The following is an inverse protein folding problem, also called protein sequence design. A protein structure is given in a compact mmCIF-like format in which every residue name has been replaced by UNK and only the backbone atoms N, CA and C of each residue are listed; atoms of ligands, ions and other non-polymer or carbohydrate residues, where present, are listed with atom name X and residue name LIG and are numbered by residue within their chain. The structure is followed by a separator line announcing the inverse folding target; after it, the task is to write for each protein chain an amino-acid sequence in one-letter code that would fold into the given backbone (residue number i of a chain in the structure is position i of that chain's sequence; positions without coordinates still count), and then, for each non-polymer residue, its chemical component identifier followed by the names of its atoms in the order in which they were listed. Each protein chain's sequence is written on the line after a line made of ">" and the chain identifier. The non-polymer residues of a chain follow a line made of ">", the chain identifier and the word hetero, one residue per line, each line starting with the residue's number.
data_IF_258342627286
#
_entry.id   IF_258342627286
#
_cell.length_a   1.000
_cell.length_b   1.000
_cell.length_c   1.000
_cell.angle_alpha   90.00
_cell.angle_beta   90.00
_cell.angle_gamma   90.00
#
_symmetry.space_group_name_H-M   'P 1'
#
loop_
_entity.id
_entity.type
_entity.pdbx_description
1 polymer ?
#
# COMPACT_ATOMS: atom_id res chain seq x y z
N UNK A 1 166.25 31.39 18.21
CA UNK A 1 166.85 29.80 18.94
C UNK A 1 166.57 28.97 17.35
N UNK A 2 167.53 28.44 17.25
CA UNK A 2 167.76 27.02 15.98
C UNK A 2 167.50 25.66 16.56
N UNK A 3 166.67 24.88 15.96
CA UNK A 3 167.13 24.18 15.69
C UNK A 3 166.41 23.36 14.80
N UNK A 4 167.45 23.07 14.03
CA UNK A 4 167.57 22.24 12.63
C UNK A 4 167.36 21.06 12.70
N UNK A 5 166.15 19.81 12.26
CA UNK A 5 166.41 18.92 12.51
C UNK A 5 166.36 18.22 10.45
N UNK A 6 167.05 17.38 10.35
CA UNK A 6 167.35 17.06 8.88
C UNK A 6 166.35 15.74 7.85
N UNK A 7 166.19 16.31 6.72
CA UNK A 7 165.38 15.38 6.32
C UNK A 7 165.83 14.34 5.05
N UNK A 8 165.44 13.06 5.84
CA UNK A 8 165.45 11.98 4.24
C UNK A 8 164.58 11.70 3.42
N UNK A 9 165.16 12.65 2.19
CA UNK A 9 164.50 12.64 0.67
C UNK A 9 163.72 11.00 0.30
N UNK A 10 164.25 9.55 0.56
CA UNK A 10 163.72 9.18 -0.16
C UNK A 10 162.31 8.66 0.52
N UNK A 11 161.84 9.09 1.81
CA UNK A 11 160.75 8.22 2.29
C UNK A 11 159.00 9.39 2.10
N UNK A 12 159.41 10.23 1.67
CA UNK A 12 158.00 10.61 0.99
C UNK A 12 157.86 10.40 -0.61
N UNK A 13 158.61 10.05 -1.26
CA UNK A 13 158.66 9.75 -2.77
C UNK A 13 157.53 8.31 -2.42
N UNK A 14 157.81 7.17 -1.47
CA UNK A 14 157.10 5.86 -1.40
C UNK A 14 155.66 6.48 -1.07
N UNK A 15 155.16 7.62 -0.08
CA UNK A 15 153.82 7.71 -0.32
C UNK A 15 153.27 8.17 -0.92
N UNK A 16 153.56 8.86 -1.64
CA UNK A 16 153.15 9.19 -3.26
C UNK A 16 152.60 8.41 -4.03
N UNK A 17 154.04 7.40 -4.24
CA UNK A 17 153.59 5.89 -5.39
C UNK A 17 152.21 5.77 -4.71
N UNK A 18 151.98 5.27 -3.21
CA UNK A 18 151.33 4.30 -2.81
C UNK A 18 149.97 5.11 -3.02
N UNK A 19 149.83 6.41 -2.67
CA UNK A 19 148.75 7.01 -3.10
C UNK A 19 147.83 7.09 -4.41
N UNK A 20 148.68 7.28 -5.05
CA UNK A 20 148.35 6.89 -6.91
C UNK A 20 148.40 5.63 -7.26
N UNK A 21 149.05 4.48 -6.87
CA UNK A 21 148.69 3.16 -7.14
C UNK A 21 147.24 2.86 -6.92
N UNK A 22 146.64 3.30 -5.64
CA UNK A 22 145.34 3.17 -5.01
C UNK A 22 144.55 3.50 -6.08
N UNK A 23 144.41 4.98 -6.10
CA UNK A 23 143.72 5.76 -6.94
C UNK A 23 143.22 5.25 -8.80
N UNK A 24 144.18 4.21 -9.45
CA UNK A 24 143.87 3.65 -10.33
C UNK A 24 143.05 2.23 -10.91
N UNK A 25 143.35 1.80 -9.63
CA UNK A 25 142.89 0.31 -9.55
C UNK A 25 141.40 0.71 -9.15
N UNK A 26 141.00 1.50 -8.59
CA UNK A 26 139.17 1.48 -8.68
C UNK A 26 138.64 2.76 -9.51
N UNK A 27 139.26 2.87 -10.78
CA UNK A 27 138.93 3.73 -11.86
C UNK A 27 138.64 2.95 -12.96
N UNK A 28 138.76 1.95 -13.02
CA UNK A 28 139.18 0.76 -14.39
C UNK A 28 137.31 -0.40 -14.03
N UNK A 29 137.39 -0.38 -12.92
CA UNK A 29 136.02 -1.21 -12.75
C UNK A 29 134.71 -0.15 -12.93
N UNK A 30 134.72 0.95 -13.62
CA UNK A 30 133.75 1.58 -13.52
C UNK A 30 133.83 1.64 -15.60
N UNK A 31 134.58 1.45 -16.15
CA UNK A 31 134.13 1.77 -17.51
C UNK A 31 133.49 0.24 -17.81
N UNK A 32 133.70 -0.81 -17.90
CA UNK A 32 133.47 -2.10 -18.15
C UNK A 32 131.81 -2.42 -17.34
N UNK A 33 131.66 -2.07 -16.59
CA UNK A 33 130.07 -2.50 -16.13
C UNK A 33 129.20 -1.37 -16.61
N UNK A 34 129.32 -0.17 -16.92
CA UNK A 34 128.57 0.59 -17.07
C UNK A 34 127.57 0.61 -18.23
N UNK A 35 127.90 -0.14 -19.29
CA UNK A 35 127.74 -0.01 -21.18
C UNK A 35 126.30 -2.08 -20.75
N UNK A 36 126.80 -2.60 -19.95
CA UNK A 36 126.43 -4.14 -19.74
C UNK A 36 124.90 -3.77 -18.67
N UNK A 37 124.88 -2.97 -17.62
CA UNK A 37 124.09 -2.94 -16.58
C UNK A 37 123.09 -1.78 -17.23
N UNK A 38 123.55 -0.71 -18.06
CA UNK A 38 122.70 -0.26 -19.02
C UNK A 38 121.85 -0.53 -20.03
N UNK A 39 122.56 -1.79 -20.33
CA UNK A 39 121.45 -2.99 -21.17
C UNK A 39 120.71 -3.72 -20.57
N UNK A 40 121.33 -3.75 -19.33
CA UNK A 40 120.09 -4.86 -18.22
C UNK A 40 119.01 -4.23 -18.13
N UNK A 41 119.57 -3.02 -17.74
CA UNK A 41 118.21 -1.65 -17.22
C UNK A 41 117.26 -1.38 -18.36
N UNK A 42 117.72 -1.33 -19.32
CA UNK A 42 117.11 -0.98 -20.67
C UNK A 42 116.13 -2.58 -20.55
N UNK A 43 116.68 -3.66 -20.85
CA UNK A 43 115.66 -4.61 -20.78
C UNK A 43 114.66 -5.12 -19.72
N UNK A 44 114.80 -4.62 -18.77
CA UNK A 44 114.09 -4.68 -17.40
C UNK A 44 113.11 -3.58 -17.69
N UNK A 45 113.54 -2.22 -18.23
CA UNK A 45 112.46 -1.17 -18.31
C UNK A 45 111.85 -1.86 -19.68
N UNK A 46 111.92 -2.39 -20.71
CA UNK A 46 111.70 -2.96 -21.95
C UNK A 46 110.34 -3.85 -20.83
N UNK A 47 110.81 -4.59 -20.31
CA UNK A 47 110.12 -6.04 -19.66
C UNK A 47 108.59 -4.98 -18.89
N UNK A 48 108.97 -4.00 -18.08
CA UNK A 48 108.33 -3.54 -17.10
C UNK A 48 106.96 -2.63 -17.76
N UNK A 49 107.43 -2.41 -19.12
CA UNK A 49 107.14 -1.23 -19.76
C UNK A 49 105.87 -2.31 -21.00
N UNK A 50 106.26 -3.76 -21.23
CA UNK A 50 105.91 -4.24 -21.86
C UNK A 50 104.71 -5.10 -20.73
N UNK A 51 104.83 -5.30 -19.66
CA UNK A 51 103.76 -5.86 -18.14
C UNK A 51 102.97 -4.44 -17.96
N UNK A 52 103.09 -3.37 -18.21
CA UNK A 52 102.54 -1.82 -18.13
C UNK A 52 101.27 -1.70 -19.26
N UNK A 53 102.12 -2.63 -20.80
CA UNK A 53 101.11 -2.12 -21.85
C UNK A 53 99.90 -3.38 -21.84
N UNK A 54 100.43 -4.70 -21.28
CA UNK A 54 99.47 -5.59 -20.96
C UNK A 54 98.31 -5.61 -20.13
N UNK A 55 98.99 -4.62 -18.96
CA UNK A 55 98.02 -3.90 -17.58
C UNK A 55 96.95 -3.31 -18.01
N UNK A 56 97.52 -2.03 -19.12
CA UNK A 56 96.47 -0.98 -19.89
C UNK A 56 95.86 -1.82 -20.65
N UNK A 57 96.10 -2.76 -21.14
CA UNK A 57 95.27 -3.08 -22.36
C UNK A 57 94.09 -4.34 -21.45
N UNK A 58 94.38 -4.83 -20.40
CA UNK A 58 93.79 -5.37 -19.58
C UNK A 58 92.29 -4.50 -18.87
N UNK A 59 92.92 -3.34 -18.45
CA UNK A 59 92.49 -2.44 -17.91
C UNK A 59 90.82 -1.71 -18.95
N UNK A 60 91.90 -1.70 -20.59
CA UNK A 60 90.59 -0.93 -21.16
C UNK A 60 89.50 -2.14 -21.92
N UNK A 61 89.88 -3.40 -21.51
CA UNK A 61 88.89 -4.66 -21.48
C UNK A 61 87.95 -4.72 -20.80
N UNK A 62 88.16 -4.01 -19.15
CA UNK A 62 87.39 -4.16 -18.20
C UNK A 62 86.20 -3.02 -18.11
N UNK A 63 87.15 -1.76 -18.59
CA UNK A 63 85.97 -0.40 -19.26
C UNK A 63 84.96 -0.89 -19.98
N UNK A 64 85.42 -1.63 -21.17
CA UNK A 64 84.54 -1.61 -21.84
C UNK A 64 83.43 -2.79 -21.29
N UNK A 65 83.68 -3.59 -20.64
CA UNK A 65 82.76 -4.79 -19.89
C UNK A 65 82.05 -3.63 -19.21
N UNK A 66 82.66 -2.76 -18.53
CA UNK A 66 81.72 -2.23 -17.49
C UNK A 66 80.73 -1.03 -18.22
N UNK A 67 81.04 -0.49 -19.13
CA UNK A 67 80.33 0.62 -19.84
C UNK A 67 78.80 -0.22 -20.42
N UNK A 68 79.32 -1.78 -20.87
CA UNK A 68 78.22 -2.23 -21.76
C UNK A 68 77.49 -3.06 -20.34
N UNK A 69 78.02 -3.15 -19.19
CA UNK A 69 76.92 -3.23 -17.88
C UNK A 69 76.16 -2.17 -17.61
N UNK A 70 76.82 -1.23 -17.37
CA UNK A 70 76.40 0.29 -17.24
C UNK A 70 75.08 0.33 -18.41
N UNK A 71 75.37 0.62 -19.66
CA UNK A 71 74.25 0.53 -20.76
C UNK A 71 73.00 -0.44 -20.13
N UNK A 72 73.05 -1.89 -20.11
CA UNK A 72 72.41 -2.85 -19.84
C UNK A 72 71.27 -1.88 -18.15
N UNK A 73 72.42 -1.76 -17.45
CA UNK A 73 71.82 -0.85 -16.03
C UNK A 73 70.47 0.42 -16.51
N UNK A 74 70.70 1.07 -17.49
CA UNK A 74 70.06 2.19 -17.95
C UNK A 74 68.88 1.74 -18.41
N UNK A 75 68.81 0.70 -19.71
CA UNK A 75 67.91 0.17 -20.21
C UNK A 75 66.95 -0.51 -19.22
N UNK A 76 67.31 -1.09 -18.19
CA UNK A 76 66.93 -2.12 -16.59
C UNK A 76 65.86 -0.96 -16.27
N UNK A 77 66.69 0.08 -15.78
CA UNK A 77 65.91 1.73 -14.54
C UNK A 77 64.85 2.03 -16.02
N UNK A 78 64.99 2.45 -17.11
CA UNK A 78 64.03 3.02 -17.99
C UNK A 78 62.57 2.02 -17.94
N UNK A 79 63.31 0.45 -18.15
CA UNK A 79 61.98 -0.57 -17.71
C UNK A 79 61.32 -0.29 -16.60
N UNK A 80 62.07 -0.11 -15.14
CA UNK A 80 61.35 0.02 -14.11
C UNK A 80 60.73 1.51 -13.97
N UNK A 81 60.88 2.44 -14.81
CA UNK A 81 60.32 4.05 -14.61
C UNK A 81 59.22 3.92 -15.60
N UNK A 82 58.99 3.12 -16.46
CA UNK A 82 57.39 2.56 -17.42
C UNK A 82 56.89 1.69 -16.35
N UNK A 83 56.99 0.82 -15.58
CA UNK A 83 55.67 0.37 -14.73
C UNK A 83 55.81 0.93 -13.43
N UNK A 84 56.60 2.18 -12.84
CA UNK A 84 55.88 3.28 -12.10
C UNK A 84 54.65 4.08 -12.52
N UNK A 85 54.94 4.11 -14.24
CA UNK A 85 53.88 4.84 -14.93
C UNK A 85 52.19 4.12 -14.66
N UNK A 86 52.80 2.82 -15.07
CA UNK A 86 51.58 1.56 -14.99
C UNK A 86 50.78 1.82 -13.77
N UNK A 87 51.88 1.57 -12.46
CA UNK A 87 51.34 1.39 -11.33
C UNK A 87 50.66 2.63 -11.13
N UNK A 88 50.88 3.74 -11.35
CA UNK A 88 50.63 4.98 -10.59
C UNK A 88 49.08 5.35 -11.89
N UNK A 89 48.97 4.63 -12.76
CA UNK A 89 47.47 4.71 -13.69
C UNK A 89 46.53 3.44 -13.10
N UNK A 90 46.93 2.54 -12.14
CA UNK A 90 46.41 1.55 -11.86
C UNK A 90 46.02 1.88 -10.63
N UNK A 91 46.47 2.76 -10.00
CA UNK A 91 45.95 3.56 -8.40
C UNK A 91 44.60 4.47 -9.46
N UNK A 92 45.22 5.03 -9.97
CA UNK A 92 43.71 6.15 -10.39
C UNK A 92 42.84 5.45 -10.90
N UNK A 93 43.00 4.26 -11.66
CA UNK A 93 41.45 3.61 -11.68
C UNK A 93 40.83 2.81 -10.60
N UNK A 94 41.79 2.36 -9.70
CA UNK A 94 41.04 1.60 -8.36
C UNK A 94 40.84 2.54 -8.31
N UNK A 95 41.05 3.80 -7.74
CA UNK A 95 40.33 5.20 -6.92
C UNK A 95 38.98 5.60 -7.45
N UNK A 96 39.09 5.17 -8.83
CA UNK A 96 37.94 5.57 -9.34
C UNK A 96 36.47 4.66 -9.25
N UNK A 97 37.20 3.57 -9.20
CA UNK A 97 35.78 2.22 -9.22
C UNK A 97 35.65 1.83 -7.70
N UNK A 98 36.73 2.83 -6.94
CA UNK A 98 36.05 2.89 -5.60
C UNK A 98 34.71 4.24 -5.11
N UNK A 99 35.12 4.91 -5.27
CA UNK A 99 34.03 5.99 -5.54
C UNK A 99 32.98 5.83 -6.56
N UNK A 100 33.06 4.81 -7.80
CA UNK A 100 31.79 4.11 -8.29
C UNK A 100 31.01 3.10 -7.31
N UNK A 101 31.63 2.56 -7.00
CA UNK A 101 31.14 1.13 -5.80
C UNK A 101 30.07 2.04 -4.69
N UNK A 102 30.78 3.07 -4.02
CA UNK A 102 30.23 3.84 -2.71
C UNK A 102 28.78 5.11 -3.45
N UNK A 103 29.25 5.20 -4.84
CA UNK A 103 27.79 6.02 -5.17
C UNK A 103 26.89 4.81 -5.47
N UNK A 104 27.18 3.78 -6.17
CA UNK A 104 25.93 2.48 -6.57
C UNK A 104 25.69 1.75 -5.24
N UNK A 105 26.41 2.04 -3.95
CA UNK A 105 25.86 1.30 -2.80
C UNK A 105 25.23 2.50 -1.78
N UNK A 106 24.97 4.24 -2.38
CA UNK A 106 24.08 4.66 -1.80
C UNK A 106 23.00 5.07 -3.02
N UNK A 107 22.76 5.18 -4.29
CA UNK A 107 21.71 4.86 -5.06
C UNK A 107 20.66 3.28 -4.59
N UNK A 108 21.26 2.30 -4.25
CA UNK A 108 20.86 1.25 -3.87
C UNK A 108 19.96 1.39 -2.49
N UNK A 109 20.45 2.23 -1.08
CA UNK A 109 19.78 2.40 -0.16
C UNK A 109 18.63 3.41 -0.32
N UNK A 110 18.90 4.09 -1.16
CA UNK A 110 17.84 5.43 -1.83
C UNK A 110 16.81 4.59 -2.06
N UNK A 111 17.07 3.43 -3.15
CA UNK A 111 15.57 2.58 -3.92
C UNK A 111 15.46 1.29 -2.35
N UNK A 112 15.87 1.13 -1.37
CA UNK A 112 15.69 0.45 -0.36
C UNK A 112 14.76 1.24 0.17
N UNK A 113 15.08 2.49 0.57
CA UNK A 113 14.04 3.22 1.19
C UNK A 113 12.80 3.94 0.45
N UNK A 114 12.85 4.11 -0.64
CA UNK A 114 12.12 4.28 -1.47
C UNK A 114 10.75 2.82 -1.57
N UNK A 115 11.32 1.66 -1.64
CA UNK A 115 10.49 0.39 -1.93
C UNK A 115 9.81 -0.02 -0.49
N UNK A 116 10.54 0.27 0.70
CA UNK A 116 9.71 0.72 1.87
C UNK A 116 8.88 1.40 2.32
N UNK A 117 8.75 2.83 1.18
CA UNK A 117 8.05 3.18 1.19
C UNK A 117 6.78 3.01 0.47
N UNK A 118 6.92 2.59 -0.76
CA UNK A 118 5.75 1.37 -1.23
C UNK A 118 5.13 0.80 -0.99
N UNK A 119 5.99 -0.22 0.00
CA UNK A 119 5.29 -1.15 0.72
C UNK A 119 4.02 -0.78 1.84
N UNK A 120 4.58 0.28 2.68
CA UNK A 120 3.59 0.86 3.50
C UNK A 120 2.42 2.03 2.93
N UNK A 121 2.59 2.30 2.00
CA UNK A 121 1.62 3.22 1.49
C UNK A 121 0.29 1.97 0.48
N UNK A 122 0.91 0.91 0.31
CA UNK A 122 0.20 -0.37 -0.51
C UNK A 122 -0.70 -0.83 1.16
N UNK A 123 0.00 -0.87 1.98
CA UNK A 123 -0.48 -1.39 3.15
C UNK A 123 -1.50 -0.71 3.54
N UNK A 124 -1.18 0.68 3.87
CA UNK A 124 -2.46 1.57 3.91
C UNK A 124 -3.66 1.52 3.03
N UNK A 125 -3.21 1.44 1.58
CA UNK A 125 -4.62 1.35 0.72
C UNK A 125 -5.49 0.33 0.42
N UNK A 126 -4.47 -1.21 1.14
CA UNK A 126 -5.57 -1.97 1.42
C UNK A 126 -6.26 -1.99 2.60
N UNK A 127 -5.69 -1.71 3.53
CA UNK A 127 -6.39 -1.28 5.22
C UNK A 127 -7.69 0.00 4.13
N UNK A 128 -7.44 0.84 4.08
CA UNK A 128 -8.57 1.98 3.44
C UNK A 128 -9.44 1.20 2.23
N UNK A 129 -9.23 0.56 1.95
CA UNK A 129 -9.92 -0.74 0.88
C UNK A 129 -11.00 -1.29 1.61
N UNK A 130 -10.65 -1.85 2.63
CA UNK A 130 -11.35 -2.87 3.31
C UNK A 130 -12.33 -2.24 4.06
N UNK A 131 -12.32 -1.29 4.54
CA UNK A 131 -13.20 -0.40 5.54
C UNK A 131 -13.95 0.40 4.36
N UNK A 132 -13.55 0.47 3.21
CA UNK A 132 -15.11 1.32 1.96
C UNK A 132 -15.68 0.27 1.80
N UNK A 133 -15.11 -1.31 1.73
CA UNK A 133 -15.78 -2.50 1.50
C UNK A 133 -16.74 -3.11 2.46
N UNK A 134 -16.37 -2.91 3.69
CA UNK A 134 -17.39 -2.95 5.01
C UNK A 134 -18.42 -1.27 4.93
N UNK A 135 -18.46 -0.30 4.74
CA UNK A 135 -19.00 0.70 4.79
C UNK A 135 -20.13 0.35 3.58
N UNK A 136 -19.73 -0.23 2.64
CA UNK A 136 -20.40 -0.86 1.55
C UNK A 136 -21.82 -1.52 1.53
N UNK A 137 -21.51 -2.80 2.90
CA UNK A 137 -22.30 -3.50 3.37
C UNK A 137 -23.25 -3.45 3.95
N UNK A 138 -23.02 -2.59 4.97
CA UNK A 138 -23.73 -1.95 5.97
C UNK A 138 -24.76 -0.64 5.22
N UNK A 139 -24.30 -0.04 4.11
CA UNK A 139 -25.16 0.73 3.24
C UNK A 139 -26.05 -0.21 2.15
N UNK A 140 -25.58 -1.32 2.15
CA UNK A 140 -26.72 -2.16 1.51
C UNK A 140 -27.73 -3.06 2.49
N UNK A 141 -27.47 -3.18 3.72
CA UNK A 141 -28.05 -3.92 4.57
C UNK A 141 -29.38 -2.67 4.98
N UNK A 142 -28.73 -1.40 5.26
CA UNK A 142 -29.76 -0.01 5.68
C UNK A 142 -30.88 0.14 4.45
N UNK A 143 -30.50 0.31 3.29
CA UNK A 143 -31.04 0.08 1.94
C UNK A 143 -32.07 -0.73 2.09
N UNK A 144 -32.55 -2.10 2.51
CA UNK A 144 -32.76 -3.67 2.39
C UNK A 144 -34.26 -2.79 3.37
N UNK A 145 -33.34 -2.31 4.53
CA UNK A 145 -34.22 -2.28 5.70
C UNK A 145 -34.91 -1.20 5.72
N UNK A 146 -35.05 -0.11 4.94
CA UNK A 146 -35.82 0.93 4.65
C UNK A 146 -36.83 0.52 3.41
N UNK A 147 -36.41 -0.50 2.45
CA UNK A 147 -37.12 -1.00 1.24
C UNK A 147 -38.18 -1.67 2.15
N UNK A 148 -37.89 -2.48 3.09
CA UNK A 148 -39.13 -3.28 3.68
C UNK A 148 -39.92 -2.60 4.65
N UNK A 149 -39.46 -1.41 5.26
CA UNK A 149 -40.03 -0.89 5.94
C UNK A 149 -41.26 -0.01 5.20
N UNK A 150 -40.74 0.87 3.81
CA UNK A 150 -41.60 1.22 2.51
C UNK A 150 -42.70 0.33 2.19
N UNK A 151 -42.38 -0.65 2.45
CA UNK A 151 -43.60 -1.85 1.41
C UNK A 151 -44.63 -2.10 2.29
N UNK A 152 -44.03 -2.34 4.10
CA UNK A 152 -44.88 -1.88 4.71
C UNK A 152 -45.76 -0.89 5.36
N UNK A 153 -45.20 0.37 5.15
CA UNK A 153 -45.92 1.66 5.19
C UNK A 153 -46.92 1.71 3.72
N UNK A 154 -46.87 1.00 2.28
CA UNK A 154 -47.53 1.18 1.10
C UNK A 154 -48.51 0.10 1.39
N UNK A 155 -48.52 -0.96 2.33
CA UNK A 155 -49.46 -1.70 2.70
C UNK A 155 -50.68 -1.46 3.59
N UNK A 156 -49.95 -0.20 4.45
CA UNK A 156 -50.68 0.15 5.45
C UNK A 156 -51.70 1.64 4.97
N UNK A 157 -51.16 2.25 4.43
CA UNK A 157 -51.28 3.21 3.83
C UNK A 157 -52.54 2.80 2.44
N UNK A 158 -52.95 1.74 1.76
CA UNK A 158 -53.56 1.27 0.97
C UNK A 158 -54.56 0.30 1.50
N UNK A 159 -54.13 0.32 3.12
CA UNK A 159 -55.56 -0.64 3.99
C UNK A 159 -56.38 0.79 4.25
N UNK A 160 -55.70 2.01 4.72
CA UNK A 160 -56.16 3.29 5.36
C UNK A 160 -57.20 3.57 3.97
N UNK A 161 -56.73 3.25 3.02
CA UNK A 161 -57.29 4.38 1.65
C UNK A 161 -59.00 3.14 1.34
N UNK A 162 -58.90 1.90 1.77
CA UNK A 162 -60.05 1.02 1.60
C UNK A 162 -61.08 1.25 2.72
N UNK A 163 -60.33 1.37 3.67
CA UNK A 163 -61.53 1.90 5.17
C UNK A 163 -62.51 3.01 4.67
N UNK A 164 -61.77 4.25 4.09
CA UNK A 164 -61.70 5.49 3.78
C UNK A 164 -63.39 5.62 2.70
N UNK A 165 -62.54 4.49 2.00
CA UNK A 165 -63.31 4.08 0.76
C UNK A 165 -64.67 3.84 1.00
N UNK A 166 -64.91 2.95 2.00
CA UNK A 166 -65.91 1.92 2.80
C UNK A 166 -66.58 2.92 3.50
N UNK A 167 -66.09 4.08 4.41
CA UNK A 167 -66.90 4.36 5.35
C UNK A 167 -67.62 5.68 4.58
N UNK A 168 -67.07 6.28 3.50
CA UNK A 168 -67.39 7.36 2.55
C UNK A 168 -68.43 6.57 1.83
N UNK A 169 -68.32 5.12 1.27
CA UNK A 169 -69.93 4.77 0.89
C UNK A 169 -71.20 4.36 1.92
N UNK A 170 -70.85 4.41 3.21
CA UNK A 170 -71.51 4.51 4.87
C UNK A 170 -72.45 5.37 4.73
N UNK A 171 -71.52 6.43 4.37
CA UNK A 171 -72.01 7.92 4.78
C UNK A 171 -73.03 8.22 4.05
N UNK A 172 -73.48 7.39 3.02
CA UNK A 172 -74.76 7.42 2.49
C UNK A 172 -75.11 6.21 1.51
N UNK A 173 -75.45 5.15 2.05
CA UNK A 173 -75.59 4.26 1.60
C UNK A 173 -76.35 3.77 0.33
N UNK A 174 -76.48 3.04 -0.40
CA UNK A 174 -77.65 2.79 -1.57
C UNK A 174 -78.90 2.12 -1.11
N UNK A 175 -79.84 2.55 -0.86
CA UNK A 175 -80.91 2.04 -0.54
C UNK A 175 -81.31 0.32 -0.51
N UNK A 176 -80.55 -0.44 -1.77
CA UNK A 176 -80.66 -1.78 -1.32
C UNK A 176 -79.72 -2.18 -0.49
N UNK A 177 -78.77 -1.96 0.20
CA UNK A 177 -77.90 -1.97 1.76
C UNK A 177 -78.69 -1.55 2.25
N UNK A 178 -79.54 -0.40 2.89
CA UNK A 178 -80.44 0.44 4.10
C UNK A 178 -81.79 -1.39 4.04
N UNK A 179 -82.06 -1.88 3.19
CA UNK A 179 -82.58 -2.94 2.53
C UNK A 179 -82.23 -4.57 3.69
N UNK A 180 -80.91 -4.24 3.55
CA UNK A 180 -80.47 -5.25 3.68
C UNK A 180 -79.96 -5.35 5.56
N UNK A 181 -79.41 -4.41 6.09
CA UNK A 181 -79.68 -4.10 7.31
C UNK A 181 -80.98 -4.21 8.13
N UNK A 182 -82.15 -4.01 7.63
CA UNK A 182 -83.66 -3.95 7.91
C UNK A 182 -84.18 -5.07 7.95
N UNK A 183 -83.61 -5.81 6.94
CA UNK A 183 -83.95 -7.59 6.93
C UNK A 183 -83.36 -7.89 8.32
N UNK A 184 -82.06 -8.30 8.52
CA UNK A 184 -81.21 -8.72 9.68
C UNK A 184 -81.42 -7.58 10.77
N UNK A 185 -82.09 -6.85 10.80
CA UNK A 185 -82.96 -6.07 11.72
C UNK A 185 -83.72 -6.41 12.41
N UNK A 186 -84.83 -7.03 11.61
CA UNK A 186 -86.06 -7.54 11.54
C UNK A 186 -85.99 -8.72 11.69
N UNK A 187 -85.11 -9.65 11.61
CA UNK A 187 -85.31 -11.38 11.80
C UNK A 187 -84.47 -11.28 13.22
N UNK A 188 -83.49 -10.33 13.69
CA UNK A 188 -83.52 -10.46 15.68
C UNK A 188 -84.53 -9.55 16.39
N UNK A 189 -85.11 -8.68 15.70
CA UNK A 189 -86.51 -7.82 16.50
C UNK A 189 -87.45 -9.11 17.01
N UNK A 190 -87.69 -9.84 15.92
CA UNK A 190 -89.26 -10.98 15.81
C UNK A 190 -87.94 -11.90 17.06
N UNK A 191 -87.08 -12.18 17.04
CA UNK A 191 -86.27 -12.92 17.75
C UNK A 191 -86.51 -12.87 19.39
N UNK A 192 -86.03 -11.25 19.36
CA UNK A 192 -85.63 -10.84 20.63
C UNK A 192 -86.57 -9.95 21.36
N UNK A 193 -87.62 -9.16 20.50
CA UNK A 193 -88.42 -8.22 21.27
C UNK A 193 -89.58 -9.01 20.76
N UNK A 194 -90.26 -9.53 22.09
CA UNK A 194 -91.65 -9.85 22.18
C UNK A 194 -92.86 -8.89 21.55
N UNK A 195 -92.29 -7.70 22.21
CA UNK A 195 -93.07 -6.39 21.68
C UNK A 195 -93.42 -6.21 20.34
N UNK A 196 -91.79 -6.02 19.72
CA UNK A 196 -91.76 -5.95 18.24
C UNK A 196 -92.48 -7.22 17.52
N UNK A 197 -92.48 -8.30 17.89
CA UNK A 197 -93.19 -9.39 17.66
C UNK A 197 -94.69 -9.88 17.09
N UNK A 198 -95.33 -9.22 18.74
CA UNK A 198 -96.63 -8.61 18.52
C UNK A 198 -97.01 -8.05 17.67
N UNK A 199 -96.23 -6.69 17.43
CA UNK A 199 -96.54 -5.83 16.93
C UNK A 199 -97.02 -5.92 15.28
N UNK A 200 -95.51 -6.77 14.84
CA UNK A 200 -95.80 -7.10 13.32
C UNK A 200 -96.34 -8.06 13.01
N UNK A 201 -97.08 -9.51 13.49
CA UNK A 201 -98.06 -10.07 13.37
C UNK A 201 -99.21 -9.26 13.39
N UNK A 202 -99.34 -8.01 13.91
CA UNK A 202 -100.45 -7.30 13.66
C UNK A 202 -100.39 -6.84 12.38
N UNK A 203 -99.67 -6.06 12.11
CA UNK A 203 -99.37 -5.18 10.51
C UNK A 203 -99.04 -5.94 9.57
N UNK A 204 -97.93 -6.73 9.51
CA UNK A 204 -97.42 -8.02 8.64
C UNK A 204 -95.96 -7.19 8.20
N UNK A 205 -95.31 -8.30 8.35
CA UNK A 205 -93.74 -8.82 8.45
C UNK A 205 -93.27 -7.46 6.61
N UNK A 206 -93.93 -7.60 6.08
CA UNK A 206 -93.79 -6.41 4.87
C UNK A 206 -93.75 -5.20 5.44
N UNK A 207 -94.90 -4.65 5.94
CA UNK A 207 -95.34 -3.35 6.76
C UNK A 207 -93.94 -3.05 7.57
N UNK A 208 -93.45 -4.09 8.30
CA UNK A 208 -92.58 -4.01 9.31
C UNK A 208 -91.50 -4.07 8.81
N UNK A 209 -90.41 -4.77 7.74
CA UNK A 209 -89.52 -4.33 6.89
C UNK A 209 -89.50 -3.18 6.21
N UNK A 210 -90.41 -2.66 5.56
CA UNK A 210 -90.19 -1.01 4.57
C UNK A 210 -90.67 0.16 5.87
N UNK A 211 -90.95 0.06 7.57
CA UNK A 211 -90.62 0.74 8.38
C UNK A 211 -89.24 1.13 8.54
N UNK A 212 -88.63 -0.14 9.29
CA UNK A 212 -87.55 -0.42 9.36
C UNK A 212 -86.61 0.17 8.76
N UNK A 213 -86.77 0.17 7.00
CA UNK A 213 -85.77 0.92 6.19
C UNK A 213 -85.79 2.21 6.16
N UNK A 214 -86.84 2.74 6.40
CA UNK A 214 -87.32 4.49 6.36
C UNK A 214 -86.68 4.63 7.72
N UNK A 215 -86.47 3.55 9.23
CA UNK A 215 -85.69 4.12 10.32
C UNK A 215 -84.07 4.39 9.84
N UNK A 216 -83.97 3.27 9.15
CA UNK A 216 -82.52 3.11 8.89
C UNK A 216 -81.96 4.29 7.79
N UNK A 217 -82.99 4.29 7.08
CA UNK A 217 -82.50 5.64 5.85
C UNK A 217 -82.15 6.70 6.72
N UNK A 218 -82.92 7.17 7.39
CA UNK A 218 -82.80 8.43 8.40
C UNK A 218 -81.45 8.44 9.54
N UNK A 219 -80.82 7.51 10.17
CA UNK A 219 -79.69 7.38 10.55
C UNK A 219 -78.85 6.95 10.30
N UNK A 220 -78.74 6.12 9.16
CA UNK A 220 -77.56 5.18 8.41
C UNK A 220 -76.60 6.47 8.43
N UNK A 221 -76.70 7.60 7.68
CA UNK A 221 -75.46 8.79 7.14
C UNK A 221 -74.70 9.25 8.56
N UNK A 222 -75.58 9.21 9.45
CA UNK A 222 -75.15 9.87 11.21
C UNK A 222 -74.44 8.29 11.60
N UNK A 223 -74.10 7.61 11.70
CA UNK A 223 -73.53 6.22 12.03
C UNK A 223 -72.01 6.46 11.88
N UNK A 224 -71.45 6.19 12.98
CA UNK A 224 -70.06 6.18 13.45
C UNK A 224 -69.48 5.03 13.27
N UNK A 225 -68.59 4.33 11.70
CA UNK A 225 -68.02 3.67 11.57
C UNK A 225 -66.25 3.35 12.08
N UNK A 226 -66.31 2.05 12.88
CA UNK A 226 -65.01 2.14 13.20
C UNK A 226 -64.66 0.83 12.08
N UNK A 227 -63.41 0.65 11.55
CA UNK A 227 -62.75 -0.25 11.25
C UNK A 227 -62.00 -1.76 12.70
N UNK A 228 -62.36 -2.68 12.04
CA UNK A 228 -62.39 -3.64 12.74
C UNK A 228 -60.93 -4.54 12.66
N UNK A 229 -61.33 -5.13 11.38
CA UNK A 229 -60.03 -6.22 10.70
C UNK A 229 -60.27 -5.86 9.25
N UNK A 230 -59.11 -5.91 8.54
CA UNK A 230 -59.05 -5.71 7.25
C UNK A 230 -58.12 -6.45 6.61
N UNK A 231 -58.09 -7.48 5.55
CA UNK A 231 -57.59 -7.96 5.02
C UNK A 231 -57.51 -7.75 3.55
N UNK A 232 -55.57 -8.04 2.90
CA UNK A 232 -55.85 -8.06 1.34
C UNK A 232 -56.05 -8.45 1.04
N UNK A 233 -57.21 -8.75 -0.33
CA UNK A 233 -57.52 -9.72 -1.23
C UNK A 233 -57.14 -9.45 -2.11
N UNK A 234 -55.71 -9.73 -2.66
CA UNK A 234 -55.37 -9.15 -4.02
C UNK A 234 -54.27 -8.25 -4.23
N UNK A 235 -54.05 -7.27 -5.47
CA UNK A 235 -52.94 -6.61 -5.65
C UNK A 235 -53.43 -5.22 -5.43
N UNK A 236 -54.89 -5.07 -5.74
CA UNK A 236 -55.73 -3.51 -5.34
C UNK A 236 -56.90 -3.63 -4.73
N UNK A 237 -56.89 -5.05 -3.61
CA UNK A 237 -57.97 -4.52 -2.80
C UNK A 237 -58.01 -5.82 -1.91
N UNK A 238 -59.07 -4.49 -0.93
CA UNK A 238 -58.90 -5.35 0.61
C UNK A 238 -60.36 -5.47 0.73
N UNK A 239 -60.87 -6.87 1.73
CA UNK A 239 -61.97 -6.72 2.36
C UNK A 239 -61.35 -6.13 3.72
N UNK A 240 -62.84 -5.16 3.91
CA UNK A 240 -62.74 -4.32 4.86
C UNK A 240 -63.90 -4.62 6.06
N UNK A 241 -63.60 -4.92 6.98
CA UNK A 241 -64.41 -4.86 7.91
C UNK A 241 -64.83 -3.46 9.19
N UNK A 242 -65.76 -2.96 8.69
CA UNK A 242 -66.36 -1.72 9.99
C UNK A 242 -67.63 -2.35 11.13
N UNK A 243 -67.58 -1.41 11.90
CA UNK A 243 -68.61 -1.59 12.74
C UNK A 243 -69.07 -0.57 13.31
N UNK A 244 -70.76 -0.32 13.33
CA UNK A 244 -71.09 0.64 14.17
C UNK A 244 -72.06 0.25 15.57
N UNK A 245 -72.14 1.38 16.71
CA UNK A 245 -73.00 1.06 17.56
C UNK A 245 -74.22 2.31 17.50
N UNK A 246 -75.30 1.55 17.88
CA UNK A 246 -76.55 2.36 17.82
C UNK A 246 -77.21 1.90 18.58
N UNK A 247 -78.20 3.19 18.72
CA UNK A 247 -80.00 3.15 19.45
C UNK A 247 -80.69 3.35 18.11
N UNK A 248 -82.01 2.41 18.49
CA UNK A 248 -83.03 2.92 17.31
C UNK A 248 -83.67 2.80 18.02
N UNK A 249 -84.91 4.01 17.76
CA UNK A 249 -86.22 4.55 18.47
C UNK A 249 -87.47 4.08 16.95
N UNK A 250 -87.93 2.70 17.10
CA UNK A 250 -88.81 2.58 16.53
C UNK A 250 -90.32 2.83 16.79
N UNK A 251 -91.17 4.37 16.61
CA UNK A 251 -91.53 5.45 16.94
C UNK A 251 -92.86 4.08 16.80
N UNK A 252 -93.56 3.55 15.33
CA UNK A 252 -94.62 2.71 14.97
C UNK A 252 -94.78 1.71 15.98
N UNK A 253 -94.15 1.13 16.48
CA UNK A 253 -93.96 -0.46 17.83
C UNK A 253 -94.07 0.65 19.51
N UNK A 254 -93.48 2.32 19.37
CA UNK A 254 -92.93 2.61 20.52
C UNK A 254 -91.65 1.65 21.25
N UNK A 255 -91.07 1.48 20.90
CA UNK A 255 -89.58 0.11 21.13
C UNK A 255 -88.68 1.38 20.76
N UNK A 256 -87.66 1.01 21.74
CA UNK A 256 -86.61 1.32 22.04
C UNK A 256 -85.61 0.33 21.97
N UNK A 257 -84.37 0.05 20.94
CA UNK A 257 -83.57 -0.79 21.26
C UNK A 257 -82.56 -0.20 21.20
N UNK A 258 -81.56 -0.09 22.45
CA UNK A 258 -80.22 0.35 22.66
C UNK A 258 -79.39 -0.69 22.32
N UNK A 259 -77.93 -0.68 22.30
CA UNK A 259 -76.63 -1.17 21.87
C UNK A 259 -76.84 -2.12 20.76
N UNK A 260 -77.20 -1.67 19.60
CA UNK A 260 -77.18 -2.77 18.52
C UNK A 260 -75.59 -2.84 17.77
N UNK A 261 -75.25 -3.62 17.76
CA UNK A 261 -73.52 -3.58 17.18
C UNK A 261 -74.13 -4.40 15.75
N UNK A 262 -73.55 -3.91 14.64
CA UNK A 262 -74.02 -4.16 13.54
C UNK A 262 -72.28 -3.93 12.73
N UNK A 263 -71.93 -5.15 12.32
CA UNK A 263 -70.86 -5.26 11.60
C UNK A 263 -71.15 -5.58 10.30
N UNK A 264 -70.22 -4.90 9.26
CA UNK A 264 -69.93 -4.81 7.75
C UNK A 264 -68.85 -5.69 7.19
N UNK A 265 -68.95 -6.39 6.10
CA UNK A 265 -67.85 -6.92 5.39
C UNK A 265 -68.06 -6.28 3.97
N UNK A 266 -66.79 -6.23 3.63
CA UNK A 266 -66.72 -5.88 2.25
C UNK A 266 -65.60 -5.86 1.33
N UNK A 267 -65.42 -6.15 -0.18
CA UNK A 267 -64.25 -6.58 -0.90
C UNK A 267 -63.86 -4.65 -1.37
N UNK A 268 -63.25 -4.01 -1.42
CA UNK A 268 -62.95 -2.55 -1.83
C UNK A 268 -61.71 -2.56 -2.40
N UNK A 269 -62.10 -2.19 -3.66
CA UNK A 269 -60.83 -2.25 -5.00
C UNK A 269 -60.15 -0.65 -4.82
N UNK A 270 -59.20 -0.60 -4.59
CA UNK A 270 -58.52 0.84 -3.83
C UNK A 270 -58.48 1.96 -5.41
N UNK A 271 -58.21 1.21 -6.60
CA UNK A 271 -57.92 2.20 -7.64
C UNK A 271 -59.39 2.68 -7.98
N UNK A 272 -60.17 1.68 -8.25
CA UNK A 272 -61.68 1.74 -8.78
C UNK A 272 -62.27 2.87 -7.62
N UNK A 273 -62.54 2.26 -6.59
CA UNK A 273 -63.27 2.63 -5.20
C UNK A 273 -64.43 2.19 -5.32
N UNK A 274 -64.41 1.02 -6.31
CA UNK A 274 -65.38 -0.04 -5.93
C UNK A 274 -66.11 -1.05 -5.13
N UNK A 275 -67.39 -0.87 -4.44
CA UNK A 275 -67.56 -1.91 -2.90
C UNK A 275 -67.93 -3.19 -3.56
N UNK A 276 -67.65 -4.40 -3.39
CA UNK A 276 -67.97 -5.63 -3.83
C UNK A 276 -68.38 -6.68 -2.56
N UNK A 277 -69.20 -7.36 -2.71
CA UNK A 277 -69.43 -8.66 -1.84
C UNK A 277 -70.22 -7.81 -0.07
N UNK A 278 -70.50 -6.84 -0.53
CA UNK A 278 -71.52 -6.52 0.83
C UNK A 278 -72.25 -7.46 1.35
N UNK A 279 -71.93 -7.47 2.54
CA UNK A 279 -72.24 -8.22 4.08
C UNK A 279 -72.47 -7.64 4.93
N UNK A 280 -73.45 -8.11 5.52
CA UNK A 280 -73.90 -7.38 6.89
C UNK A 280 -74.52 -8.18 8.01
N UNK A 281 -74.21 -8.22 8.83
CA UNK A 281 -74.07 -9.17 10.37
C UNK A 281 -74.38 -8.21 11.59
N UNK A 282 -75.58 -8.73 11.72
CA UNK A 282 -75.79 -7.75 13.18
C UNK A 282 -75.31 -9.00 14.37
N UNK A 283 -74.45 -8.61 15.12
CA UNK A 283 -73.51 -9.38 15.73
C UNK A 283 -74.19 -9.89 17.27
N UNK A 284 -74.68 -8.86 18.05
CA UNK A 284 -75.23 -8.85 19.65
C UNK A 284 -76.18 -7.99 20.12
N UNK A 285 -77.03 -7.79 20.83
CA UNK A 285 -77.75 -6.64 21.57
C UNK A 285 -77.47 -7.36 22.76
N UNK A 286 -76.74 -6.46 23.72
CA UNK A 286 -76.80 -6.02 24.66
C UNK A 286 -77.39 -5.45 25.53
#
# INVERSE_FOLDING_TARGET
>A
MQTRIPVSKPLALVIIGLIIGLSLGLGSGYAVFYPDMVNQRSKTVEERIGDVEHSVAALDSKISSINDSISVIDGSLNGILALADIVNQISSRVSTLENGQITLNNELKGLENELNQVESDFAAIEDSWSDVTNQFSDLETAYYAVNNELTDIQGLVRENDGVRILTGYMANPPSTFEQKIAVELYNVMILEEPSFKTWSDLYGETTAKLLLQQEIDAIAGGLVWNPAENTPVGDDSYQIKLQTYFTLDFKPASLTVRNIHLEIKATVNIDSGAVNNLQVSLVEKM
#
